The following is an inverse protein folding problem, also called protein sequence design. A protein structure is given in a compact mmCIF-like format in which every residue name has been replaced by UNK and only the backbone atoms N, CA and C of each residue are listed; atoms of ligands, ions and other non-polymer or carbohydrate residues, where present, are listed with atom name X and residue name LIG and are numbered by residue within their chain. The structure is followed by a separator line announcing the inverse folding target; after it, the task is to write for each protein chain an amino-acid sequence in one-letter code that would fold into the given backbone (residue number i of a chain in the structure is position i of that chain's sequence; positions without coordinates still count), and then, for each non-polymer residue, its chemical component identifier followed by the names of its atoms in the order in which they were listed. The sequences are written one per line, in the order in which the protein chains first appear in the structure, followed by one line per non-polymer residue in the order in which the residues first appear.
data_IF_618796751750
#
_entry.id   IF_618796751750
#
_cell.length_a   1.000
_cell.length_b   1.000
_cell.length_c   1.000
_cell.angle_alpha   90.00
_cell.angle_beta   90.00
_cell.angle_gamma   90.00
#
_symmetry.space_group_name_H-M   'P 1'
#
loop_
_entity.id
_entity.type
_entity.pdbx_description
1 polymer ?
#
# COMPACT_ATOMS: atom_id res chain seq x y z
N UNK A 1 -26.33 45.44 -35.64
CA UNK A 1 -25.55 43.97 -35.80
C UNK A 1 -26.11 42.72 -35.55
N UNK A 2 -27.44 42.70 -35.54
CA UNK A 2 -27.90 41.30 -35.62
C UNK A 2 -28.23 40.66 -36.77
N UNK A 3 -28.79 41.61 -37.56
CA UNK A 3 -28.50 40.76 -39.38
C UNK A 3 -27.63 40.69 -39.90
N UNK A 4 -27.00 41.27 -40.16
CA UNK A 4 -25.12 40.83 -40.73
C UNK A 4 -24.79 38.70 -40.08
N UNK A 5 -25.43 38.40 -38.68
CA UNK A 5 -25.17 37.13 -38.82
C UNK A 5 -26.01 36.16 -39.17
N UNK A 6 -27.27 36.66 -39.20
CA UNK A 6 -28.05 36.08 -39.78
C UNK A 6 -28.13 35.54 -41.59
N UNK A 7 -27.70 36.44 -41.51
CA UNK A 7 -27.53 36.25 -43.45
C UNK A 7 -26.25 35.20 -43.75
N UNK A 8 -24.91 35.43 -43.16
CA UNK A 8 -23.84 34.39 -43.08
C UNK A 8 -24.03 33.20 -42.54
N UNK A 9 -25.22 32.47 -41.98
CA UNK A 9 -25.51 31.61 -41.49
C UNK A 9 -25.97 30.87 -42.44
N UNK A 10 -27.19 31.90 -43.52
CA UNK A 10 -27.84 31.09 -44.80
C UNK A 10 -27.07 30.99 -45.61
N UNK A 11 -25.78 31.54 -46.11
CA UNK A 11 -25.07 31.07 -47.14
C UNK A 11 -24.32 30.05 -46.60
N UNK A 12 -24.20 29.52 -45.72
CA UNK A 12 -23.40 28.05 -45.17
C UNK A 12 -24.03 26.95 -45.39
N UNK A 13 -25.19 27.00 -45.50
CA UNK A 13 -26.12 25.74 -45.90
C UNK A 13 -26.81 25.34 -47.14
N UNK A 14 -26.46 26.04 -47.91
CA UNK A 14 -26.62 25.85 -49.23
C UNK A 14 -25.45 25.34 -50.27
N UNK A 15 -24.72 24.97 -50.00
CA UNK A 15 -23.51 23.75 -50.73
C UNK A 15 -23.49 22.50 -50.65
N UNK A 16 -24.49 21.82 -51.40
CA UNK A 16 -24.73 20.76 -51.99
C UNK A 16 -24.96 20.60 -53.28
N UNK A 17 -23.67 21.36 -54.20
CA UNK A 17 -24.07 21.51 -55.66
C UNK A 17 -23.50 19.95 -56.01
N UNK A 18 -24.63 19.11 -56.87
CA UNK A 18 -23.91 18.32 -57.47
C UNK A 18 -23.52 18.43 -58.97
N UNK A 19 -21.69 18.24 -58.85
CA UNK A 19 -21.04 18.48 -60.03
C UNK A 19 -21.30 17.88 -61.66
N UNK A 20 -22.33 18.47 -63.00
CA UNK A 20 -22.91 18.42 -63.41
C UNK A 20 -21.79 17.35 -64.64
N UNK A 21 -19.96 17.77 -64.79
CA UNK A 21 -19.18 17.28 -65.30
C UNK A 21 -18.64 15.66 -65.32
N UNK A 22 -19.26 14.63 -64.68
CA UNK A 22 -19.08 13.78 -64.73
C UNK A 22 -19.74 12.93 -66.37
N UNK A 23 -19.45 12.71 -66.92
CA UNK A 23 -20.03 12.45 -68.58
C UNK A 23 -20.87 10.48 -68.02
N UNK A 24 -22.15 11.01 -67.69
CA UNK A 24 -22.78 9.85 -68.22
C UNK A 24 -22.64 8.89 -69.33
N UNK A 25 -21.56 8.22 -69.53
CA UNK A 25 -21.49 7.41 -70.82
C UNK A 25 -20.22 6.44 -70.73
N UNK A 26 -21.18 5.19 -69.84
CA UNK A 26 -21.11 4.02 -70.49
C UNK A 26 -21.95 2.84 -69.99
N UNK A 27 -23.22 2.45 -70.99
CA UNK A 27 -24.02 1.53 -71.02
C UNK A 27 -24.07 1.05 -69.77
N UNK A 28 -25.88 0.53 -69.38
CA UNK A 28 -26.40 -0.19 -69.66
C UNK A 28 -25.93 -1.55 -70.25
N UNK A 29 -25.33 -1.50 -69.72
CA UNK A 29 -24.43 -3.35 -69.41
C UNK A 29 -25.27 -4.00 -68.29
N UNK A 30 -26.35 -4.81 -68.82
CA UNK A 30 -26.33 -6.06 -68.22
C UNK A 30 -26.04 -5.77 -66.25
N UNK A 31 -27.69 -6.21 -65.70
CA UNK A 31 -27.41 -5.65 -64.13
C UNK A 31 -27.29 -7.64 -64.09
N UNK A 32 -26.15 -8.12 -64.21
CA UNK A 32 -25.92 -9.21 -63.64
C UNK A 32 -26.68 -9.60 -62.77
N UNK A 33 -27.92 -10.26 -62.58
CA UNK A 33 -28.71 -10.94 -61.68
C UNK A 33 -27.46 -11.51 -61.02
N UNK A 34 -26.86 -11.47 -59.48
CA UNK A 34 -26.16 -12.17 -59.18
C UNK A 34 -26.44 -13.14 -58.68
N UNK A 35 -25.80 -14.20 -59.23
CA UNK A 35 -26.25 -15.24 -59.26
C UNK A 35 -26.46 -15.34 -57.50
N UNK A 36 -27.58 -16.61 -57.20
CA UNK A 36 -27.28 -16.59 -55.52
C UNK A 36 -26.25 -18.24 -55.19
N UNK A 37 -25.95 -17.39 -54.19
CA UNK A 37 -24.51 -17.84 -53.71
C UNK A 37 -25.28 -19.15 -52.26
N UNK A 38 -25.20 -20.29 -53.37
CA UNK A 38 -25.91 -21.53 -52.50
C UNK A 38 -24.73 -21.98 -51.68
N UNK A 39 -24.57 -21.70 -50.10
CA UNK A 39 -23.75 -22.61 -49.51
C UNK A 39 -24.29 -24.05 -49.15
N UNK A 40 -23.29 -24.86 -49.77
CA UNK A 40 -23.84 -26.72 -49.27
C UNK A 40 -23.18 -26.78 -47.66
N UNK A 41 -24.15 -27.73 -47.46
CA UNK A 41 -24.09 -27.76 -45.55
C UNK A 41 -22.69 -28.06 -45.31
N UNK A 42 -21.88 -28.77 -46.46
CA UNK A 42 -20.72 -29.61 -46.38
C UNK A 42 -19.36 -28.79 -46.90
N UNK A 43 -19.93 -27.53 -47.20
CA UNK A 43 -18.17 -26.56 -47.56
C UNK A 43 -17.85 -25.93 -46.85
N UNK A 44 -17.23 -26.69 -45.85
CA UNK A 44 -16.08 -26.22 -45.01
C UNK A 44 -14.48 -26.08 -45.61
N UNK A 45 -14.72 -24.59 -45.98
CA UNK A 45 -13.49 -24.16 -46.57
C UNK A 45 -12.21 -24.05 -45.78
N UNK A 46 -12.35 -23.91 -44.50
CA UNK A 46 -11.58 -24.08 -43.32
C UNK A 46 -11.66 -24.37 -42.00
N UNK A 47 -11.69 -25.40 -41.53
CA UNK A 47 -11.31 -26.00 -40.48
C UNK A 47 -10.65 -24.90 -39.63
N UNK A 48 -11.11 -24.13 -38.54
CA UNK A 48 -10.41 -23.66 -37.44
C UNK A 48 -10.00 -24.26 -36.35
N UNK A 49 -8.88 -23.77 -36.15
CA UNK A 49 -8.51 -24.54 -34.93
C UNK A 49 -9.18 -24.76 -33.94
N UNK A 50 -9.63 -25.92 -33.02
CA UNK A 50 -10.28 -25.89 -31.83
C UNK A 50 -9.37 -25.19 -31.03
N UNK A 51 -10.28 -24.16 -30.12
CA UNK A 51 -10.25 -22.81 -29.26
C UNK A 51 -9.29 -23.22 -28.24
N UNK A 52 -8.34 -22.63 -28.72
CA UNK A 52 -7.31 -23.11 -26.90
C UNK A 52 -7.85 -22.22 -25.86
N UNK A 53 -7.96 -22.94 -24.91
CA UNK A 53 -8.28 -22.27 -23.80
C UNK A 53 -7.35 -21.01 -23.30
N UNK A 54 -7.90 -19.97 -23.52
CA UNK A 54 -6.30 -18.46 -22.75
C UNK A 54 -6.98 -18.30 -21.21
N UNK A 55 -5.66 -18.75 -20.54
CA UNK A 55 -5.97 -18.39 -19.13
C UNK A 55 -6.28 -16.82 -19.11
N UNK A 56 -7.34 -17.02 -18.13
CA UNK A 56 -8.24 -15.49 -18.04
C UNK A 56 -6.96 -14.48 -18.02
N UNK A 57 -7.00 -13.07 -18.27
CA UNK A 57 -5.92 -12.17 -17.46
C UNK A 57 -6.06 -11.87 -16.10
N UNK A 58 -5.28 -11.97 -15.81
CA UNK A 58 -5.00 -11.84 -13.93
C UNK A 58 -5.02 -9.91 -14.11
N UNK A 59 -6.33 -9.67 -13.60
CA UNK A 59 -6.87 -8.14 -13.80
C UNK A 59 -5.50 -7.89 -12.38
N UNK A 60 -5.03 -6.54 -12.51
CA UNK A 60 -4.20 -5.85 -11.31
C UNK A 60 -4.62 -6.24 -10.21
N UNK A 61 -5.56 -5.86 -9.69
CA UNK A 61 -5.94 -5.63 -8.95
C UNK A 61 -6.51 -7.30 -7.93
N UNK A 62 -6.01 -8.00 -8.52
CA UNK A 62 -6.03 -9.13 -8.01
C UNK A 62 -4.57 -10.16 -7.52
N UNK A 63 -3.52 -9.45 -8.38
CA UNK A 63 -2.43 -9.40 -7.54
C UNK A 63 -2.56 -8.45 -6.27
N UNK A 64 -3.04 -7.80 -5.98
CA UNK A 64 -3.18 -7.08 -4.43
C UNK A 64 -3.82 -8.09 -3.55
N UNK A 65 -4.58 -9.09 -3.67
CA UNK A 65 -4.64 -10.30 -2.73
C UNK A 65 -3.81 -11.10 -2.17
N UNK A 66 -3.81 -10.90 -0.45
CA UNK A 66 -3.06 -11.74 0.31
C UNK A 66 -3.97 -13.49 0.28
N UNK A 67 -4.22 -14.06 -0.71
CA UNK A 67 -5.27 -14.86 -0.98
C UNK A 67 -6.49 -14.83 -0.90
N UNK A 68 -7.25 -14.09 0.00
CA UNK A 68 -8.52 -13.82 -0.30
C UNK A 68 -9.08 -12.62 0.37
N UNK A 69 -8.21 -11.89 1.52
CA UNK A 69 -8.45 -10.51 1.88
C UNK A 69 -7.25 -9.95 1.24
N UNK A 70 -7.76 -8.41 0.82
CA UNK A 70 -7.13 -7.42 0.12
C UNK A 70 -5.34 -7.53 1.11
N UNK A 71 -4.28 -7.52 0.18
CA UNK A 71 -2.93 -7.16 0.62
C UNK A 71 -2.61 -5.66 1.34
N UNK A 72 -2.02 -6.24 2.34
CA UNK A 72 -1.25 -4.88 2.80
C UNK A 72 -0.44 -4.36 2.15
N UNK A 73 -1.09 -2.99 2.13
CA UNK A 73 -0.03 -2.22 1.32
C UNK A 73 0.93 -0.71 2.02
N UNK A 74 1.70 0.01 1.05
CA UNK A 74 2.40 1.10 2.12
C UNK A 74 1.18 1.77 2.68
N UNK A 75 0.40 2.03 1.53
CA UNK A 75 -0.58 3.19 2.08
C UNK A 75 -1.63 2.61 3.69
N UNK A 76 -1.29 1.34 4.22
CA UNK A 76 -1.77 1.20 5.54
C UNK A 76 -0.92 1.36 6.56
N UNK A 77 0.36 2.13 6.36
CA UNK A 77 1.49 2.83 7.27
C UNK A 77 1.29 3.94 7.14
N UNK A 78 0.49 4.65 6.67
CA UNK A 78 -0.02 6.17 6.44
C UNK A 78 -0.10 6.87 8.47
N UNK A 79 0.31 7.84 8.29
CA UNK A 79 -0.25 8.25 9.83
C UNK A 79 -1.54 8.50 10.09
N UNK A 80 -1.78 8.52 11.46
CA UNK A 80 -3.40 8.20 11.65
C UNK A 80 -4.24 9.30 12.55
N UNK A 81 -3.13 10.64 12.38
CA UNK A 81 -3.06 11.86 13.20
C UNK A 81 -4.50 12.35 12.76
N UNK A 82 -5.12 13.30 13.97
CA UNK A 82 -6.43 13.50 13.97
C UNK A 82 -6.15 15.32 14.44
N UNK A 83 -6.57 15.73 13.06
CA UNK A 83 -6.28 17.49 13.92
C UNK A 83 -7.50 18.11 14.63
N UNK A 84 -8.77 17.21 14.72
CA UNK A 84 -9.36 17.80 15.55
C UNK A 84 -9.07 17.12 17.17
N UNK A 85 -8.24 16.64 17.39
CA UNK A 85 -7.77 16.31 18.37
C UNK A 85 -7.53 17.53 19.54
N UNK A 86 -7.81 17.60 20.50
CA UNK A 86 -7.44 18.71 21.36
C UNK A 86 -5.40 19.37 21.36
N UNK A 87 -5.81 20.66 21.86
CA UNK A 87 -4.40 21.08 22.08
C UNK A 87 -4.14 20.06 23.69
N UNK A 88 -2.74 19.64 23.18
CA UNK A 88 -1.97 18.95 24.32
C UNK A 88 -1.39 19.93 25.06
N UNK A 89 -0.48 20.40 26.42
CA UNK A 89 0.16 21.13 26.91
C UNK A 89 1.45 20.42 27.24
N UNK A 90 2.44 20.10 27.00
CA UNK A 90 3.75 19.83 26.99
C UNK A 90 4.68 20.64 27.61
N UNK A 91 5.33 20.63 28.28
CA UNK A 91 7.00 20.51 29.01
C UNK A 91 8.38 20.31 27.99
N UNK A 92 8.87 21.65 27.54
CA UNK A 92 9.74 21.38 26.48
C UNK A 92 11.27 22.43 26.97
N UNK A 93 11.84 21.84 27.36
CA UNK A 93 13.28 22.76 28.10
C UNK A 93 12.99 24.07 28.92
N UNK A 94 11.88 23.46 29.64
CA UNK A 94 11.51 24.47 30.68
C UNK A 94 10.51 25.61 30.53
N UNK A 95 9.99 25.26 29.50
CA UNK A 95 9.06 26.45 28.29
C UNK A 95 7.38 25.22 28.61
N UNK A 96 6.42 25.94 28.55
CA UNK A 96 5.45 25.27 28.56
C UNK A 96 4.93 25.72 26.75
N UNK A 97 4.69 24.52 25.80
CA UNK A 97 4.10 24.87 24.74
C UNK A 97 2.60 24.09 24.87
N UNK A 98 2.25 24.24 23.70
CA UNK A 98 1.03 23.82 23.01
C UNK A 98 1.02 23.23 22.16
N UNK A 99 1.00 21.49 21.61
CA UNK A 99 1.13 20.87 20.45
C UNK A 99 -0.20 20.91 19.80
N UNK A 100 -0.56 20.36 18.69
CA UNK A 100 -1.73 19.86 17.89
C UNK A 100 -1.09 18.77 17.45
N UNK A 101 -2.31 17.81 17.37
CA UNK A 101 -1.94 16.61 16.26
C UNK A 101 -2.19 17.29 14.90
N UNK A 102 -1.30 16.37 13.59
CA UNK A 102 -1.84 16.42 12.33
C UNK A 102 -2.76 15.66 11.95
N UNK A 103 -3.11 16.26 10.53
CA UNK A 103 -4.09 15.43 9.92
C UNK A 103 -4.15 14.31 9.28
N UNK A 104 -3.26 13.95 9.56
CA UNK A 104 -2.42 12.57 9.24
C UNK A 104 -2.59 12.14 7.66
N UNK A 105 -2.78 11.98 6.74
CA UNK A 105 -2.74 11.71 4.94
C UNK A 105 -3.22 12.66 4.34
N UNK A 106 -3.27 13.86 4.59
CA UNK A 106 -3.78 15.09 4.40
C UNK A 106 -3.14 16.33 4.13
N UNK A 107 -2.19 16.38 5.44
CA UNK A 107 -1.18 16.75 5.81
C UNK A 107 -0.27 16.14 5.33
N UNK A 108 0.81 15.42 5.08
CA UNK A 108 1.96 14.77 4.65
C UNK A 108 1.56 13.69 4.40
N UNK A 109 2.89 12.70 3.43
CA UNK A 109 3.10 11.50 2.80
C UNK A 109 3.83 10.47 4.08
N UNK A 110 3.51 9.24 3.44
CA UNK A 110 5.09 8.56 3.97
C UNK A 110 6.20 9.15 4.14
N UNK A 111 7.30 9.00 4.71
CA UNK A 111 8.41 9.00 4.32
C UNK A 111 9.37 8.82 2.56
N UNK A 112 10.12 10.20 2.46
CA UNK A 112 10.44 9.85 0.58
C UNK A 112 11.62 9.78 0.86
N UNK A 113 12.29 7.99 0.16
CA UNK A 113 13.09 7.97 -0.34
C UNK A 113 13.37 7.81 -1.72
N UNK A 114 14.29 8.46 -1.96
CA UNK A 114 15.02 8.74 -3.55
C UNK A 114 13.85 9.53 -4.29
N UNK A 115 13.13 10.07 -3.87
CA UNK A 115 12.23 11.10 -4.59
C UNK A 115 10.34 10.20 -4.15
N UNK A 116 10.55 9.11 -3.45
CA UNK A 116 8.89 8.46 -3.87
C UNK A 116 8.72 7.50 -2.65
N UNK A 117 7.25 7.95 -1.89
CA UNK A 117 6.85 7.50 -0.78
C UNK A 117 7.36 5.75 -0.35
N UNK A 118 8.30 5.69 1.00
CA UNK A 118 8.79 4.41 1.29
C UNK A 118 8.22 4.37 2.55
N UNK A 119 8.36 2.58 2.86
CA UNK A 119 8.47 2.12 3.87
C UNK A 119 9.08 0.45 3.04
N UNK A 120 9.70 0.27 4.40
CA UNK A 120 10.12 -1.27 4.69
C UNK A 120 9.44 -2.21 4.23
N UNK A 121 10.18 -2.70 2.90
CA UNK A 121 9.41 -3.51 2.10
C UNK A 121 9.40 -5.17 2.90
N UNK A 122 9.80 -5.54 3.89
CA UNK A 122 9.65 -6.67 4.70
C UNK A 122 8.96 -6.36 5.76
N UNK A 123 8.54 -5.34 6.27
CA UNK A 123 6.99 -5.05 7.10
C UNK A 123 6.02 -5.17 6.42
N UNK A 124 5.83 -5.09 4.95
CA UNK A 124 4.76 -5.24 4.42
C UNK A 124 4.67 -7.11 3.83
N UNK A 125 5.77 -7.50 3.46
CA UNK A 125 5.67 -8.74 3.57
C UNK A 125 5.41 -9.85 4.56
N UNK A 126 5.94 -9.30 5.40
CA UNK A 126 5.81 -10.28 7.07
C UNK A 126 3.73 -10.29 7.38
N UNK A 127 3.34 -9.01 6.95
CA UNK A 127 2.48 -8.76 7.36
C UNK A 127 1.25 -9.30 6.65
N UNK A 128 1.87 -9.54 5.06
CA UNK A 128 0.69 -10.68 3.98
C UNK A 128 1.34 -11.87 4.40
N UNK A 129 2.18 -12.21 4.55
CA UNK A 129 2.70 -13.39 5.56
C UNK A 129 1.17 -14.32 5.97
N UNK A 130 1.29 -12.94 7.36
CA UNK A 130 0.82 -13.43 8.48
C UNK A 130 -0.98 -13.45 8.03
N UNK A 131 -1.20 -12.41 6.85
CA UNK A 131 -2.81 -12.30 6.41
C UNK A 131 -3.29 -13.95 5.69
N UNK A 132 -1.99 -14.16 4.83
CA UNK A 132 -2.24 -15.78 4.05
C UNK A 132 -2.04 -16.95 4.75
N UNK A 133 -1.23 -16.72 5.99
CA UNK A 133 -1.54 -18.09 6.78
C UNK A 133 -2.70 -18.39 7.81
N UNK A 134 -3.21 -17.21 8.32
CA UNK A 134 -4.46 -17.18 8.84
C UNK A 134 -5.86 -16.78 8.42
N UNK A 135 -5.86 -16.35 6.83
CA UNK A 135 -7.19 -16.27 6.39
C UNK A 135 -7.60 -14.93 7.65
N UNK A 136 -6.87 -14.01 8.20
CA UNK A 136 -7.45 -13.39 8.80
C UNK A 136 -6.37 -11.86 8.43
N UNK A 137 -7.62 -10.87 8.50
CA UNK A 137 -7.29 -9.29 8.55
C UNK A 137 -6.44 -9.07 9.52
N UNK A 138 -5.27 -8.07 8.54
CA UNK A 138 -4.20 -7.55 9.90
C UNK A 138 -4.64 -6.13 10.29
N UNK A 139 -4.56 -5.89 11.23
CA UNK A 139 -5.29 -4.16 11.72
C UNK A 139 -3.69 -3.11 12.44
N UNK A 140 -3.32 -2.94 11.16
CA UNK A 140 -2.30 -1.52 11.59
C UNK A 140 -2.88 -0.54 12.23
N UNK A 141 -2.19 -0.49 13.86
CA UNK A 141 -2.85 0.68 14.63
C UNK A 141 -2.13 1.64 14.78
N UNK A 142 -0.82 1.13 14.55
CA UNK A 142 0.74 2.23 14.31
C UNK A 142 1.54 1.68 13.09
N UNK A 143 1.12 3.07 12.08
CA UNK A 143 2.43 3.00 10.73
C UNK A 143 3.33 4.02 10.80
N UNK A 144 3.46 4.77 9.91
CA UNK A 144 4.28 6.17 9.99
C UNK A 144 3.97 6.91 11.06
N UNK A 145 4.78 7.77 11.79
CA UNK A 145 4.23 8.88 12.65
C UNK A 145 4.69 10.18 11.90
N UNK A 146 4.45 11.03 11.64
CA UNK A 146 5.19 12.17 11.48
C UNK A 146 5.64 13.05 12.42
N UNK A 147 6.82 14.24 12.62
CA UNK A 147 7.03 14.29 13.75
C UNK A 147 5.87 15.24 14.64
N UNK A 148 5.27 15.64 14.58
CA UNK A 148 3.88 16.38 14.68
C UNK A 148 2.95 15.91 15.34
N UNK A 149 2.43 14.79 15.23
CA UNK A 149 1.72 13.41 15.64
C UNK A 149 2.68 12.56 16.51
N UNK A 150 3.72 11.93 16.28
CA UNK A 150 4.78 11.54 17.36
C UNK A 150 4.62 12.30 18.69
N UNK A 151 4.92 13.47 18.40
CA UNK A 151 5.17 14.38 19.69
C UNK A 151 3.96 14.45 20.10
N UNK A 152 3.00 14.52 19.42
CA UNK A 152 1.32 14.68 20.46
C UNK A 152 1.12 12.99 20.91
N UNK A 153 1.18 12.21 20.58
CA UNK A 153 1.03 11.01 21.25
C UNK A 153 1.88 10.60 22.33
N UNK A 154 3.17 10.70 21.62
CA UNK A 154 4.24 10.71 23.56
C UNK A 154 5.49 11.28 22.96
N UNK A 155 5.37 12.48 23.82
CA UNK A 155 6.59 13.02 23.76
C UNK A 155 7.86 12.93 25.00
N UNK A 156 7.68 11.33 25.24
CA UNK A 156 8.70 11.16 26.07
C UNK A 156 10.04 10.94 25.78
N UNK A 157 10.83 11.33 26.48
CA UNK A 157 12.50 11.05 26.06
C UNK A 157 12.85 9.88 25.34
N UNK A 158 12.23 8.39 25.92
CA UNK A 158 12.51 7.49 25.42
C UNK A 158 11.86 7.01 24.25
N UNK A 159 10.84 7.84 23.73
CA UNK A 159 10.10 7.81 22.49
C UNK A 159 10.98 8.38 21.32
N UNK A 160 12.20 9.61 21.81
CA UNK A 160 12.73 10.31 21.04
C UNK A 160 13.28 9.80 19.21
N UNK A 161 13.33 8.53 19.92
CA UNK A 161 13.82 7.85 18.57
C UNK A 161 13.68 6.87 17.73
N UNK A 162 11.88 7.11 18.02
CA UNK A 162 10.78 5.96 17.32
C UNK A 162 11.29 5.57 15.74
N UNK A 163 11.16 4.74 15.77
CA UNK A 163 11.36 4.04 13.89
C UNK A 163 9.95 4.40 13.40
N UNK A 164 8.64 4.64 13.92
CA UNK A 164 7.85 5.05 13.19
C UNK A 164 8.34 6.08 12.74
N UNK A 165 8.67 6.98 13.19
CA UNK A 165 9.16 8.21 12.13
C UNK A 165 9.75 8.16 10.82
N UNK A 166 10.13 7.06 10.71
CA UNK A 166 10.79 6.58 9.54
C UNK A 166 10.71 5.88 8.66
N UNK A 167 9.29 5.33 9.32
CA UNK A 167 8.22 4.01 8.45
C UNK A 167 9.12 2.63 8.45
N UNK A 168 9.95 2.44 9.70
CA UNK A 168 10.60 1.05 9.83
C UNK A 168 10.28 0.30 11.12
N UNK A 169 8.47 0.87 11.30
CA UNK A 169 7.77 0.20 12.50
C UNK A 169 6.83 -0.05 12.75
N UNK A 170 6.17 -1.14 12.96
CA UNK A 170 4.55 -0.78 12.81
C UNK A 170 4.15 -1.78 13.98
N UNK A 171 2.98 -1.30 14.57
CA UNK A 171 1.99 -2.04 15.76
C UNK A 171 0.52 -2.32 14.86
N UNK A 172 0.35 -3.60 15.14
CA UNK A 172 -0.95 -4.62 14.41
C UNK A 172 -0.94 -5.70 15.50
N UNK A 173 -2.83 -5.51 15.38
CA UNK A 173 -2.86 -6.88 15.74
C UNK A 173 -3.70 -7.94 14.64
N UNK A 174 -3.93 -9.31 14.48
CA UNK A 174 -4.80 -9.62 14.00
C UNK A 174 -6.42 -10.03 14.32
N UNK A 175 -7.33 -9.78 13.38
CA UNK A 175 -9.34 -10.16 13.76
C UNK A 175 -8.71 -11.29 14.24
N UNK A 176 -9.25 -11.36 14.75
CA UNK A 176 -10.29 -12.99 15.09
C UNK A 176 -9.41 -13.64 15.82
N UNK A 177 -8.10 -13.24 16.02
CA UNK A 177 -6.86 -13.95 16.46
C UNK A 177 -6.25 -12.87 17.55
N UNK A 178 -6.89 -11.69 18.33
CA UNK A 178 -6.10 -10.70 19.49
C UNK A 178 -5.99 -11.55 20.66
N UNK A 179 -6.66 -12.31 21.05
CA UNK A 179 -6.10 -13.00 22.41
C UNK A 179 -4.90 -14.44 22.19
N UNK A 180 -4.03 -14.17 21.07
CA UNK A 180 -3.28 -15.07 20.21
C UNK A 180 -2.08 -14.22 19.69
N UNK A 181 -0.93 -13.55 20.20
CA UNK A 181 -0.08 -12.61 19.98
C UNK A 181 1.35 -13.63 19.83
N UNK A 182 1.22 -14.97 20.56
CA UNK A 182 2.18 -15.81 20.45
C UNK A 182 2.61 -16.13 19.24
N UNK A 183 0.83 -16.82 18.46
CA UNK A 183 0.81 -17.51 17.35
C UNK A 183 1.37 -16.86 16.38
N UNK A 184 1.22 -15.52 16.36
CA UNK A 184 1.57 -14.34 15.44
C UNK A 184 3.35 -14.22 15.27
N UNK A 185 3.80 -14.55 16.64
CA UNK A 185 5.45 -14.85 16.45
C UNK A 185 5.80 -15.18 15.67
N UNK A 186 5.19 -16.90 16.36
CA UNK A 186 5.34 -18.26 15.19
C UNK A 186 5.03 -18.70 13.72
N UNK A 187 4.42 -17.05 13.44
CA UNK A 187 4.19 -17.55 12.09
C UNK A 187 5.56 -16.34 11.61
N UNK A 188 5.87 -15.64 11.82
CA UNK A 188 6.43 -14.25 11.77
C UNK A 188 8.40 -15.05 11.59
N UNK A 189 8.76 -16.04 12.65
CA UNK A 189 9.64 -16.71 12.63
C UNK A 189 9.73 -17.61 11.38
N UNK A 190 8.81 -18.38 10.84
CA UNK A 190 8.01 -19.43 10.12
C UNK A 190 8.02 -18.57 8.59
N UNK A 191 8.21 -17.13 8.28
CA UNK A 191 8.26 -16.61 7.43
C UNK A 191 9.56 -16.98 6.73
N UNK A 192 10.50 -16.43 8.22
CA UNK A 192 12.04 -16.44 7.31
C UNK A 192 12.51 -18.14 7.00
N UNK A 193 12.10 -18.90 7.61
CA UNK A 193 12.27 -20.33 6.94
C UNK A 193 11.56 -20.48 5.98
N UNK A 194 10.76 -20.27 5.74
CA UNK A 194 9.90 -21.05 4.98
C UNK A 194 10.25 -20.20 3.22
N UNK A 195 11.23 -18.45 3.51
CA UNK A 195 11.27 -17.95 2.23
C UNK A 195 12.49 -18.07 1.87
N UNK A 196 12.57 -18.66 0.16
CA UNK A 196 13.75 -19.27 -0.80
C UNK A 196 14.60 -17.93 -0.36
N UNK A 197 14.58 -16.40 -0.32
CA UNK A 197 15.57 -15.75 -0.24
C UNK A 197 16.52 -15.77 1.26
N UNK A 198 15.88 -16.54 2.19
CA UNK A 198 16.27 -16.39 3.50
C UNK A 198 17.09 -17.45 4.09
N UNK A 199 17.04 -18.89 3.00
CA UNK A 199 17.19 -20.19 2.87
C UNK A 199 19.11 -20.58 3.35
N UNK A 200 19.41 -21.31 4.45
CA UNK A 200 21.27 -21.28 4.65
C UNK A 200 21.03 -19.44 5.59
N UNK A 201 20.72 -18.92 5.51
CA UNK A 201 21.36 -17.69 6.13
C UNK A 201 20.92 -17.98 7.78
N UNK A 202 21.69 -18.16 8.65
CA UNK A 202 21.55 -18.80 9.52
C UNK A 202 21.00 -17.20 10.84
N UNK A 203 21.44 -15.79 10.42
CA UNK A 203 21.20 -14.77 11.14
C UNK A 203 20.34 -14.18 11.17
N UNK A 204 19.34 -14.41 9.64
CA UNK A 204 18.02 -14.18 9.74
C UNK A 204 16.92 -15.22 10.06
N UNK A 205 17.29 -16.43 9.68
CA UNK A 205 16.39 -17.82 10.37
C UNK A 205 16.34 -17.71 11.88
N UNK A 206 17.55 -17.22 12.66
CA UNK A 206 17.76 -17.78 14.04
C UNK A 206 16.85 -16.60 14.77
N UNK A 207 15.96 -16.52 15.97
CA UNK A 207 15.50 -15.82 16.26
C UNK A 207 16.23 -15.89 18.07
N UNK A 208 16.65 -14.74 18.16
CA UNK A 208 17.27 -14.99 19.79
C UNK A 208 16.65 -14.20 20.68
N UNK A 209 16.23 -13.99 22.14
CA UNK A 209 15.74 -13.48 23.29
C UNK A 209 16.54 -12.25 23.31
N UNK A 210 15.90 -11.23 23.45
CA UNK A 210 16.22 -9.92 24.32
C UNK A 210 16.39 -9.73 25.55
N UNK A 211 17.79 -9.55 26.23
CA UNK A 211 17.68 -9.53 27.69
C UNK A 211 18.21 -8.76 28.16
N UNK A 212 18.70 -7.86 27.80
CA UNK A 212 18.95 -6.53 28.28
C UNK A 212 19.11 -6.05 29.34
N UNK A 213 17.13 -6.51 29.89
CA UNK A 213 16.59 -5.81 30.95
C UNK A 213 15.94 -4.41 30.70
N UNK A 214 16.06 -4.06 29.75
CA UNK A 214 15.75 -2.39 29.44
C UNK A 214 14.52 -2.86 28.36
N UNK A 215 13.65 -3.80 28.18
CA UNK A 215 12.16 -3.39 27.50
C UNK A 215 11.04 -3.35 27.86
N UNK A 216 10.37 -2.08 27.28
CA UNK A 216 9.19 -1.72 27.48
C UNK A 216 8.08 -2.80 27.73
N UNK A 217 8.12 -3.68 27.93
CA UNK A 217 7.53 -5.00 28.02
C UNK A 217 7.74 -6.16 28.71
N UNK A 218 7.17 -6.80 29.29
CA UNK A 218 6.91 -7.92 30.42
C UNK A 218 7.74 -8.86 29.44
N UNK A 219 6.87 -9.44 28.11
CA UNK A 219 7.27 -10.66 27.72
C UNK A 219 9.00 -10.13 26.68
N UNK A 220 9.76 -10.98 27.36
CA UNK A 220 11.14 -10.39 26.57
C UNK A 220 11.08 -10.18 24.74
N UNK A 221 11.55 -9.44 24.44
CA UNK A 221 11.70 -9.50 22.98
C UNK A 221 12.17 -10.61 22.41
N UNK A 222 11.77 -10.79 21.30
CA UNK A 222 12.30 -11.73 20.07
C UNK A 222 13.40 -10.69 19.36
N UNK A 223 14.47 -11.08 18.03
CA UNK A 223 15.21 -10.64 17.55
C UNK A 223 15.77 -11.60 16.28
N UNK A 224 15.69 -10.96 15.48
CA UNK A 224 17.00 -11.93 14.20
C UNK A 224 18.02 -10.49 13.58
N UNK A 225 18.42 -11.01 12.35
CA UNK A 225 19.65 -9.79 11.84
C UNK A 225 18.63 -8.73 11.18
N UNK A 226 17.68 -9.01 11.07
CA UNK A 226 16.75 -7.95 10.47
C UNK A 226 15.65 -7.53 10.91
N UNK A 227 15.04 -7.98 11.83
CA UNK A 227 13.96 -7.43 13.01
C UNK A 227 14.12 -7.97 14.05
N UNK A 228 13.29 -6.78 15.34
CA UNK A 228 12.93 -6.76 16.47
C UNK A 228 11.99 -6.86 16.91
N UNK A 229 10.91 -7.42 17.34
CA UNK A 229 9.49 -8.01 17.75
C UNK A 229 9.01 -8.17 18.99
N UNK A 230 8.44 -7.31 19.57
CA UNK A 230 7.64 -7.32 20.91
C UNK A 230 6.50 -7.76 20.75
N UNK A 231 5.56 -8.34 21.89
CA UNK A 231 4.47 -8.33 22.39
C UNK A 231 4.09 -7.26 23.36
N UNK A 232 2.85 -6.63 23.33
CA UNK A 232 2.59 -5.86 23.94
C UNK A 232 1.31 -5.88 24.45
N UNK A 233 1.14 -6.45 25.99
CA UNK A 233 -0.20 -7.22 26.39
C UNK A 233 -1.26 -6.33 26.34
N UNK A 234 -2.12 -6.40 27.44
CA UNK A 234 -3.93 -5.32 26.79
C UNK A 234 -3.37 -4.28 27.84
N UNK A 235 -2.50 -3.59 28.82
CA UNK A 235 -2.48 -2.76 29.74
C UNK A 235 -0.98 -2.42 29.39
N UNK A 236 -0.23 -2.72 28.05
CA UNK A 236 1.04 -2.01 27.88
C UNK A 236 1.32 -0.93 27.10
N UNK A 237 2.08 -0.41 26.70
CA UNK A 237 2.62 0.77 25.75
C UNK A 237 1.58 1.10 25.33
N UNK A 238 0.17 1.70 26.00
CA UNK A 238 -0.92 2.22 25.61
C UNK A 238 -0.45 3.88 24.97
N UNK A 239 -1.90 4.02 24.15
CA UNK A 239 -1.52 5.59 23.30
C UNK A 239 -2.60 5.81 23.01
N UNK A 240 -2.27 7.03 22.01
CA UNK A 240 -3.71 7.66 21.20
C UNK A 240 -3.72 6.55 19.71
N UNK A 241 -2.72 5.64 19.53
CA UNK A 241 -2.97 4.70 18.11
C UNK A 241 -3.19 3.47 18.82
N UNK A 242 -2.76 3.13 19.73
CA UNK A 242 -3.21 1.98 20.05
C UNK A 242 -4.02 1.50 20.92
N UNK A 243 -5.02 2.72 21.36
CA UNK A 243 -6.23 2.93 22.36
C UNK A 243 -7.11 1.39 21.80
N UNK A 244 -7.00 0.00 22.15
CA UNK A 244 -7.67 -0.89 21.92
C UNK A 244 -7.46 -2.19 23.55
N UNK A 245 -8.08 -2.59 23.61
CA UNK A 245 -8.45 -3.78 25.03
C UNK A 245 -7.21 -5.37 24.58
N UNK A 246 -6.88 -5.58 23.44
CA UNK A 246 -6.28 -6.58 23.17
C UNK A 246 -4.55 -6.60 22.86
N UNK A 247 -3.94 -7.55 23.45
CA UNK A 247 -2.39 -7.58 22.70
C UNK A 247 -2.39 -7.41 21.15
N UNK A 248 -1.34 -6.31 21.04
CA UNK A 248 -1.00 -6.04 19.42
C UNK A 248 0.84 -6.62 19.62
N UNK A 249 1.06 -6.80 18.43
CA UNK A 249 2.73 -6.98 17.95
C UNK A 249 3.45 -5.57 17.90
N UNK A 250 4.60 -5.32 17.43
CA UNK A 250 4.97 -4.60 17.31
C UNK A 250 6.46 -5.50 16.26
N UNK A 251 6.81 -4.73 15.06
CA UNK A 251 7.83 -4.95 14.22
C UNK A 251 8.74 -3.36 13.94
N UNK A 252 10.05 -3.77 14.62
CA UNK A 252 11.09 -2.68 14.11
C UNK A 252 11.95 -3.40 13.44
N UNK A 253 12.42 -2.94 12.22
CA UNK A 253 13.46 -2.53 11.38
C UNK A 253 14.69 -2.66 11.55
N UNK A 254 15.71 -3.69 12.30
CA UNK A 254 16.92 -4.12 12.17
C UNK A 254 17.86 -3.18 11.57
N UNK A 255 17.79 -4.60 10.28
CA UNK A 255 19.09 -4.33 9.18
C UNK A 255 17.77 -4.46 8.10
N UNK A 256 18.21 -3.29 6.90
CA UNK A 256 17.91 -2.86 5.65
C UNK A 256 19.03 -4.42 4.79
N UNK A 257 18.47 -5.27 3.86
CA UNK A 257 18.63 -6.55 3.13
C UNK A 257 18.90 -5.85 2.48
N UNK A 258 18.28 -5.13 1.69
CA UNK A 258 18.66 -4.34 -0.36
C UNK A 258 19.88 -3.73 -0.20
N UNK A 259 20.17 -2.88 0.97
CA UNK A 259 21.38 -1.67 0.72
C UNK A 259 22.46 -2.19 2.01
N UNK A 260 22.21 -2.97 2.47
CA UNK A 260 23.32 -3.82 3.58
C UNK A 260 22.83 -2.68 4.81
N UNK A 261 22.42 -2.19 5.10
CA UNK A 261 22.67 -1.37 6.09
C UNK A 261 21.68 -1.42 7.29
N UNK A 262 22.89 -1.09 8.77
CA UNK A 262 21.77 -1.22 9.81
C UNK A 262 20.94 0.11 9.61
N UNK A 263 19.58 -0.01 9.81
CA UNK A 263 18.52 0.52 10.05
C UNK A 263 18.28 1.17 11.57
N UNK A 264 18.55 2.49 11.40
CA UNK A 264 18.97 3.42 13.02
C UNK A 264 18.17 4.89 12.38
N UNK A 265 17.50 5.44 13.24
CA UNK A 265 16.83 6.79 13.49
C UNK A 265 17.63 7.79 12.99
N UNK A 266 17.54 8.58 12.36
CA UNK A 266 17.81 10.23 11.99
C UNK A 266 17.21 11.06 11.99
N UNK A 267 17.52 12.19 12.58
CA UNK A 267 16.93 13.82 12.37
C UNK A 267 16.59 14.17 10.92
N UNK A 268 17.13 14.16 10.41
CA UNK A 268 17.01 14.10 8.79
C UNK A 268 15.65 13.15 8.02
N UNK A 269 15.95 11.91 8.49
CA UNK A 269 15.11 10.77 7.94
C UNK A 269 13.39 11.00 8.57
N UNK A 270 13.53 11.76 9.49
CA UNK A 270 12.43 12.06 10.23
C UNK A 270 11.63 12.98 10.09
N UNK A 271 12.46 13.96 9.79
CA UNK A 271 12.03 15.99 10.30
C UNK A 271 11.67 15.98 8.79
N UNK A 272 13.10 15.75 7.69
CA UNK A 272 13.17 16.39 6.13
C UNK A 272 11.84 15.82 4.96
N UNK A 273 11.17 14.24 5.48
CA UNK A 273 11.20 13.16 4.41
C UNK A 273 9.89 13.29 3.99
N UNK A 274 9.02 13.86 4.56
CA UNK A 274 7.73 13.27 4.91
C UNK A 274 6.28 14.44 4.03
N UNK A 275 7.21 15.41 3.86
CA UNK A 275 6.03 16.77 3.52
C UNK A 275 5.85 16.35 2.26
N UNK A 276 4.47 16.88 1.85
CA UNK A 276 3.99 16.40 -0.10
C UNK A 276 4.86 17.79 -0.29
N UNK A 277 5.58 17.83 -1.42
CA UNK A 277 6.29 18.53 -2.43
C UNK A 277 4.62 19.43 -3.12
#
# INVERSE_FOLDING_TARGET
MGYFLALLLFTLLTSCGEDPSFPKQFSQQQISKGEYIYRRQDEYLFRPPPPTPQPLPIYEWKKELSGKIPAVTKHHFRCHGKGNNPFKQIEQNGETRYVSDCNGPSDHSLPIKDGQEFVYPILIDLLNYIQLKTENKVIITSGHRCPDHHIYVDNSPAQSYSKHMIGAEVDFYVQGLEDKPEYIIDLIQKYYLDTLVYNGQKDYQQFLRWEKGNSDVITSPWYNKEIYVKIYRKNEGRNLDNLHTHPYVSIQVRYNKDNGEKVTYSWDKAFRGFYRH
#
